data_IF_188624595861
#
_entry.id   IF_188624595861
#
_cell.length_a   1.000
_cell.length_b   1.000
_cell.length_c   1.000
_cell.angle_alpha   90.00
_cell.angle_beta   90.00
_cell.angle_gamma   90.00
#
_symmetry.space_group_name_H-M   'P 1'
#
loop_
_entity.id
_entity.type
_entity.pdbx_description
1 polymer ?
#
# COMPACT_ATOMS: atom_id res chain seq x y z
N UNK A 1 22.29 -32.02 37.54
CA UNK A 1 22.51 -31.65 36.39
C UNK A 1 21.28 -31.57 35.36
N UNK A 2 20.48 -30.71 34.92
CA UNK A 2 19.75 -30.69 34.15
C UNK A 2 20.03 -29.57 33.08
N UNK A 3 20.14 -30.13 31.99
CA UNK A 3 20.11 -29.45 30.57
C UNK A 3 19.16 -28.85 30.22
N UNK A 4 18.79 -28.05 30.31
CA UNK A 4 17.30 -27.02 30.06
C UNK A 4 17.56 -27.15 28.36
N UNK A 5 16.44 -27.94 27.37
CA UNK A 5 16.28 -28.53 26.42
C UNK A 5 15.77 -26.86 25.50
N UNK A 6 17.12 -26.24 25.34
CA UNK A 6 16.70 -24.79 24.33
C UNK A 6 16.13 -25.20 22.91
N UNK A 7 16.49 -26.58 22.33
CA UNK A 7 15.82 -26.56 21.01
C UNK A 7 14.41 -26.68 20.68
N UNK A 8 13.31 -27.05 21.43
CA UNK A 8 12.02 -26.95 21.48
C UNK A 8 11.15 -25.73 21.66
N UNK A 9 11.70 -24.72 21.97
CA UNK A 9 10.86 -23.09 21.76
C UNK A 9 11.53 -22.36 20.66
N UNK A 10 12.45 -22.61 19.84
CA UNK A 10 12.75 -21.88 18.61
C UNK A 10 12.13 -23.08 17.18
N UNK A 11 11.75 -24.26 17.37
CA UNK A 11 10.75 -24.44 15.93
C UNK A 11 9.46 -24.52 16.34
N UNK A 12 8.94 -24.14 17.28
CA UNK A 12 7.86 -23.75 17.92
C UNK A 12 7.35 -22.22 17.15
N UNK A 13 8.24 -21.24 17.76
CA UNK A 13 8.85 -19.73 17.37
C UNK A 13 8.50 -19.53 15.66
N UNK A 14 9.15 -20.40 15.07
CA UNK A 14 9.36 -20.25 13.65
C UNK A 14 8.05 -20.78 12.94
N UNK A 15 7.78 -22.05 13.22
CA UNK A 15 6.51 -22.54 12.88
C UNK A 15 5.02 -21.32 12.77
N UNK A 16 5.12 -20.92 13.65
CA UNK A 16 3.99 -19.81 15.00
C UNK A 16 4.45 -18.72 13.75
N UNK A 17 5.76 -18.05 13.47
CA UNK A 17 6.13 -16.84 12.51
C UNK A 17 5.27 -17.41 11.11
N UNK A 18 5.82 -18.42 10.27
CA UNK A 18 5.88 -18.71 8.95
C UNK A 18 4.25 -18.73 8.74
N UNK A 19 3.58 -19.78 9.78
CA UNK A 19 2.03 -19.77 9.96
C UNK A 19 1.25 -18.16 9.73
N UNK A 20 1.93 -17.52 10.93
CA UNK A 20 1.47 -15.85 10.21
C UNK A 20 1.75 -14.90 9.17
N UNK A 21 3.15 -15.34 8.78
CA UNK A 21 3.53 -14.64 7.22
C UNK A 21 2.75 -15.25 6.06
N UNK A 22 2.34 -16.51 5.91
CA UNK A 22 1.29 -17.07 5.31
C UNK A 22 0.05 -16.75 4.89
N UNK A 23 -0.81 -16.50 6.33
CA UNK A 23 -1.99 -15.83 5.84
C UNK A 23 -2.10 -13.95 5.99
N UNK A 24 -0.66 -13.33 6.62
CA UNK A 24 -0.72 -12.16 5.96
C UNK A 24 -0.20 -11.27 5.09
N UNK A 25 0.99 -11.51 4.58
CA UNK A 25 1.78 -11.47 4.17
C UNK A 25 1.29 -10.63 2.59
N UNK A 26 0.89 -11.31 2.03
CA UNK A 26 -0.11 -11.04 0.46
C UNK A 26 -1.01 -9.86 0.79
N UNK A 27 -1.53 -9.94 1.62
CA UNK A 27 -2.94 -8.51 2.24
C UNK A 27 -2.30 -7.07 2.59
N UNK A 28 -0.72 -7.27 3.46
CA UNK A 28 0.20 -6.34 3.59
C UNK A 28 0.62 -5.69 2.09
N UNK A 29 1.29 -6.56 1.62
CA UNK A 29 2.48 -6.42 0.47
C UNK A 29 0.89 -5.13 -0.60
N UNK A 30 -0.22 -6.29 -1.00
CA UNK A 30 -1.25 -5.49 -1.56
C UNK A 30 -1.83 -4.40 -1.39
N UNK A 31 -1.92 -4.06 0.00
CA UNK A 31 -2.15 -2.54 0.88
C UNK A 31 -1.05 -1.38 0.48
N UNK A 32 0.42 -2.48 0.38
CA UNK A 32 1.47 -1.11 0.35
C UNK A 32 1.63 -1.03 -1.38
N UNK A 33 1.47 -1.88 -2.58
CA UNK A 33 1.02 -1.68 -3.33
C UNK A 33 0.43 -0.34 -3.76
N UNK A 34 -0.96 -0.35 -2.94
CA UNK A 34 -1.68 1.35 -3.24
C UNK A 34 -1.49 1.89 -2.66
N UNK A 35 -0.17 1.90 -1.57
CA UNK A 35 0.61 3.27 -1.23
C UNK A 35 1.25 3.78 -1.79
N UNK A 36 2.35 2.87 -2.24
CA UNK A 36 3.50 3.53 -2.86
C UNK A 36 3.33 3.36 -4.60
N UNK A 37 2.46 2.89 -5.25
CA UNK A 37 2.38 2.76 -6.40
C UNK A 37 3.29 1.57 -7.18
N UNK A 38 3.97 0.60 -6.84
CA UNK A 38 4.92 0.56 -7.29
C UNK A 38 5.33 -0.47 -6.60
N UNK A 39 4.81 -2.23 -7.35
CA UNK A 39 5.40 -3.55 -6.66
C UNK A 39 6.80 -3.58 -6.05
N UNK A 40 7.37 -3.39 -6.55
CA UNK A 40 9.19 -3.79 -6.30
C UNK A 40 9.29 -3.16 -5.10
N UNK A 41 8.49 -1.84 -5.12
CA UNK A 41 8.83 -0.60 -3.60
C UNK A 41 7.90 -1.12 -2.12
N UNK A 42 6.89 -2.06 -2.72
CA UNK A 42 5.75 -2.25 -1.63
C UNK A 42 6.40 -3.75 -1.65
N UNK A 43 7.15 -4.93 -2.08
CA UNK A 43 7.46 -5.74 -1.86
C UNK A 43 9.01 -5.75 -0.71
N UNK A 44 9.78 -5.29 -1.12
CA UNK A 44 10.79 -4.49 -0.23
C UNK A 44 10.39 -3.95 1.35
N UNK A 45 9.48 -3.16 1.27
CA UNK A 45 8.84 -2.70 2.83
C UNK A 45 7.92 -3.55 3.30
N UNK A 46 7.00 -4.48 2.74
CA UNK A 46 6.35 -5.30 2.84
C UNK A 46 7.50 -6.90 4.05
N UNK A 47 8.41 -7.02 3.10
CA UNK A 47 9.57 -8.11 3.24
C UNK A 47 10.39 -7.18 4.53
N UNK A 48 11.01 -6.06 4.79
CA UNK A 48 11.74 -5.47 5.58
C UNK A 48 10.66 -5.80 6.79
N UNK A 49 9.59 -4.95 6.76
CA UNK A 49 8.77 -4.93 7.88
C UNK A 49 8.26 -6.74 8.68
N UNK A 50 8.59 -8.10 7.61
CA UNK A 50 8.31 -8.88 8.50
C UNK A 50 9.80 -9.30 8.88
N UNK A 51 10.85 -9.14 8.56
CA UNK A 51 12.10 -9.26 8.91
C UNK A 51 12.36 -8.76 10.32
N UNK A 52 11.81 -7.12 10.36
CA UNK A 52 11.93 -6.72 11.67
C UNK A 52 10.78 -7.63 12.64
N UNK A 53 9.57 -8.07 12.47
CA UNK A 53 9.07 -8.70 12.85
C UNK A 53 9.19 -10.00 13.44
N UNK A 54 9.94 -10.83 12.61
CA UNK A 54 10.66 -11.80 13.16
C UNK A 54 11.77 -11.81 14.15
N UNK A 55 12.53 -10.81 13.93
CA UNK A 55 13.43 -10.48 15.09
C UNK A 55 12.93 -10.37 16.24
N UNK A 56 11.71 -9.70 16.37
CA UNK A 56 10.85 -9.15 17.67
C UNK A 56 9.70 -10.01 17.62
N UNK A 57 9.50 -11.25 17.65
CA UNK A 57 8.76 -12.29 17.22
C UNK A 57 7.67 -12.50 18.51
N UNK A 58 8.77 -12.80 19.69
CA UNK A 58 8.37 -12.47 20.87
C UNK A 58 7.64 -11.65 21.65
N UNK A 59 7.78 -10.60 21.08
CA UNK A 59 6.83 -9.37 21.36
C UNK A 59 5.97 -9.54 20.52
N UNK A 60 5.99 -9.08 19.33
CA UNK A 60 4.95 -9.05 18.29
C UNK A 60 3.69 -10.11 18.42
N UNK A 61 4.08 -11.29 18.21
CA UNK A 61 2.96 -12.42 19.02
C UNK A 61 2.07 -11.83 19.83
N UNK A 62 2.46 -11.59 20.70
CA UNK A 62 1.68 -10.94 22.27
C UNK A 62 1.01 -9.61 22.06
N UNK A 63 1.27 -8.77 20.80
CA UNK A 63 0.36 -7.83 20.64
C UNK A 63 -1.13 -7.92 20.26
N UNK A 64 -1.61 -7.16 20.56
CA UNK A 64 -3.45 -7.02 20.31
C UNK A 64 -3.43 -7.07 18.66
N UNK A 65 -2.81 -7.16 17.77
CA UNK A 65 -2.84 -7.70 16.41
C UNK A 65 -1.21 -7.41 15.84
N UNK A 66 -0.41 -8.38 15.87
CA UNK A 66 0.66 -8.38 15.13
C UNK A 66 0.51 -8.60 13.22
N UNK A 67 -0.22 -8.23 12.91
CA UNK A 67 -0.63 -7.84 11.93
C UNK A 67 -0.58 -6.37 11.65
N UNK A 68 -1.71 -5.30 12.40
CA UNK A 68 -1.71 -3.98 12.23
C UNK A 68 -0.13 -3.97 12.93
N UNK A 69 0.73 -4.52 13.59
CA UNK A 69 2.23 -3.76 13.47
C UNK A 69 2.91 -4.09 12.77
N UNK A 70 2.77 -5.05 12.21
CA UNK A 70 3.41 -5.51 10.59
C UNK A 70 3.12 -4.20 9.59
N UNK A 71 1.72 -4.18 9.61
CA UNK A 71 1.30 -2.72 8.53
C UNK A 71 1.89 -1.84 8.92
N UNK A 72 1.71 -1.51 10.10
CA UNK A 72 2.16 -0.44 10.61
C UNK A 72 3.70 0.08 10.06
N UNK A 73 4.84 -1.12 10.35
CA UNK A 73 6.02 -0.67 10.32
C UNK A 73 6.27 -0.50 8.43
N UNK A 74 5.52 -1.42 7.71
CA UNK A 74 5.34 -1.58 6.12
C UNK A 74 4.98 0.13 6.04
N UNK A 75 3.82 0.69 6.23
CA UNK A 75 3.17 1.68 5.98
C UNK A 75 4.39 2.82 6.02
N UNK A 76 5.17 3.24 7.38
CA UNK A 76 6.30 3.39 7.98
C UNK A 76 7.48 3.93 7.08
N UNK A 77 7.87 2.38 6.11
CA UNK A 77 8.83 2.38 5.97
C UNK A 77 8.67 3.15 4.03
N UNK A 78 7.40 2.42 3.66
CA UNK A 78 7.24 3.09 2.24
C UNK A 78 6.42 4.83 2.29
N UNK A 79 5.86 5.50 3.04
CA UNK A 79 6.21 6.29 3.55
C UNK A 79 7.22 7.33 3.74
N UNK A 80 8.46 6.86 4.44
CA UNK A 80 10.22 7.37 4.76
C UNK A 80 10.73 7.51 3.07
N UNK A 81 10.38 6.35 2.27
CA UNK A 81 11.25 6.21 1.06
C UNK A 81 10.69 6.84 0.20
N UNK A 82 9.12 7.24 0.42
CA UNK A 82 8.18 8.32 -0.99
C UNK A 82 8.26 9.46 -0.45
N UNK A 83 8.79 9.96 0.42
CA UNK A 83 9.35 11.12 0.69
C UNK A 83 10.74 11.32 0.10
N UNK A 84 11.75 10.13 0.77
CA UNK A 84 12.93 10.54 0.12
C UNK A 84 13.38 10.53 -1.78
N UNK A 85 12.14 9.94 -2.19
CA UNK A 85 12.39 9.92 -3.66
C UNK A 85 12.04 11.32 -3.97
N UNK A 86 9.98 11.64 -3.65
CA UNK A 86 10.02 12.75 -3.92
C UNK A 86 10.59 13.72 -3.62
N UNK A 87 11.66 13.93 -2.79
CA UNK A 87 12.49 14.92 -2.47
C UNK A 87 13.72 14.77 -3.34
N UNK A 88 14.07 13.96 -3.81
CA UNK A 88 15.02 13.67 -5.02
C UNK A 88 14.48 14.03 -6.11
N UNK A 89 13.30 13.77 -6.42
CA UNK A 89 12.57 14.01 -7.75
C UNK A 89 12.46 15.69 -8.31
N UNK A 90 12.07 16.10 -7.16
CA UNK A 90 12.47 17.99 -7.33
C UNK A 90 14.21 18.04 -8.06
N UNK A 91 14.95 17.16 -7.33
CA UNK A 91 16.28 17.19 -8.58
C UNK A 91 16.32 16.37 -9.85
N UNK A 92 15.20 15.31 -9.94
CA UNK A 92 15.32 14.25 -10.31
C UNK A 92 14.64 14.13 -11.85
N UNK A 93 13.42 15.30 -11.94
CA UNK A 93 12.57 15.92 -13.43
C UNK A 93 13.57 15.04 -14.80
N UNK A 94 14.74 14.61 -14.76
CA UNK A 94 15.31 14.37 -15.90
C UNK A 94 15.59 13.05 -16.49
N UNK A 95 14.86 11.84 -15.49
CA UNK A 95 14.92 10.83 -15.89
C UNK A 95 14.11 9.53 -16.13
N UNK A 96 13.35 9.43 -16.83
CA UNK A 96 12.23 8.64 -16.92
C UNK A 96 11.56 7.98 -15.98
N UNK A 97 10.36 7.71 -16.43
CA UNK A 97 9.35 6.99 -15.90
C UNK A 97 9.85 5.68 -15.35
N UNK A 98 9.44 5.23 -14.12
CA UNK A 98 10.11 4.04 -13.99
C UNK A 98 9.42 2.66 -14.71
N UNK A 99 10.05 1.19 -14.40
CA UNK A 99 9.63 0.31 -15.10
C UNK A 99 8.20 -0.39 -15.56
N UNK A 100 8.22 -0.93 -16.16
CA UNK A 100 6.29 -1.38 -16.01
C UNK A 100 5.65 -2.25 -15.15
N UNK A 101 4.59 -1.82 -15.48
CA UNK A 101 3.83 -2.43 -14.54
C UNK A 101 3.77 -3.70 -14.22
N UNK A 102 3.21 -4.15 -13.18
CA UNK A 102 2.76 -5.97 -13.31
C UNK A 102 1.59 -6.10 -13.74
N UNK A 103 1.64 -7.31 -14.26
CA UNK A 103 0.39 -7.77 -15.15
C UNK A 103 -0.99 -7.70 -14.61
N UNK A 104 -1.16 -6.46 -13.79
CA UNK A 104 -2.61 -6.07 -13.29
C UNK A 104 -3.41 -5.54 -14.58
N UNK A 105 -4.39 -5.90 -13.99
CA UNK A 105 -5.67 -5.49 -14.81
C UNK A 105 -6.37 -3.96 -14.95
N UNK A 106 -6.78 -3.28 -16.32
CA UNK A 106 -6.69 -1.86 -16.39
C UNK A 106 -7.18 -1.14 -15.44
N UNK A 107 -8.01 -1.63 -14.47
CA UNK A 107 -9.03 -0.99 -13.70
C UNK A 107 -8.16 -0.78 -12.13
N UNK A 108 -6.90 -1.79 -12.15
CA UNK A 108 -6.19 -1.81 -10.87
C UNK A 108 -5.19 -0.43 -11.18
N UNK A 109 -4.45 -0.13 -12.33
CA UNK A 109 -3.36 0.48 -13.22
C UNK A 109 -4.60 1.97 -13.29
N UNK A 110 -5.59 2.41 -13.83
CA UNK A 110 -6.29 3.62 -12.74
C UNK A 110 -6.42 3.71 -11.62
N UNK A 111 -6.50 2.50 -10.66
CA UNK A 111 -6.90 2.95 -9.32
C UNK A 111 -5.50 3.58 -8.30
N UNK A 112 -4.29 2.39 -8.98
CA UNK A 112 -3.23 2.55 -8.21
C UNK A 112 -3.35 4.69 -8.80
N UNK A 113 -3.13 4.87 -10.21
CA UNK A 113 -2.40 6.22 -10.16
C UNK A 113 -3.61 7.09 -10.18
N UNK A 114 -5.12 7.10 -9.72
CA UNK A 114 -5.78 8.21 -9.08
C UNK A 114 -5.07 8.04 -7.25
N UNK A 115 -5.00 7.14 -7.18
CA UNK A 115 -4.54 7.02 -5.30
C UNK A 115 -3.30 8.02 -5.16
N UNK A 116 -1.88 7.37 -6.41
CA UNK A 116 -0.80 8.14 -6.58
C UNK A 116 -0.95 9.51 -6.32
N UNK A 117 -2.34 10.00 -6.93
CA UNK A 117 -2.04 11.73 -7.08
C UNK A 117 -2.58 12.11 -5.94
N UNK A 118 -3.38 11.23 -4.79
CA UNK A 118 -3.66 11.86 -3.27
C UNK A 118 -2.63 12.69 -2.39
N UNK A 119 -2.68 13.51 -1.65
CA UNK A 119 -1.97 13.98 -0.67
C UNK A 119 -2.00 12.32 0.29
N UNK A 120 -0.43 12.57 0.72
CA UNK A 120 0.01 10.95 1.52
C UNK A 120 -1.14 11.05 2.43
N UNK A 121 -1.74 11.92 2.92
CA UNK A 121 -2.44 11.86 4.55
C UNK A 121 -4.32 11.20 3.83
N UNK A 122 -4.37 11.78 2.78
CA UNK A 122 -5.31 11.17 1.84
C UNK A 122 -5.36 9.77 1.41
N UNK A 123 -4.56 9.54 0.88
CA UNK A 123 -4.28 8.18 0.28
C UNK A 123 -4.36 7.15 1.46
N UNK A 124 -3.12 7.48 2.66
CA UNK A 124 -3.30 6.69 3.72
C UNK A 124 -4.59 6.57 4.54
N UNK A 125 -5.03 6.72 4.67
CA UNK A 125 -6.34 6.67 4.53
C UNK A 125 -7.87 6.16 3.95
N UNK A 126 -7.88 6.38 2.43
CA UNK A 126 -8.80 5.61 1.87
C UNK A 126 -7.57 4.32 1.90
N UNK A 127 -6.74 3.95 2.15
CA UNK A 127 -5.66 2.64 1.82
C UNK A 127 -6.55 1.83 2.77
N UNK A 128 -6.00 2.25 4.22
CA UNK A 128 -6.57 1.54 5.60
C UNK A 128 -8.08 1.71 5.63
N UNK A 129 -8.86 2.31 5.38
CA UNK A 129 -10.29 2.15 5.54
C UNK A 129 -11.31 1.81 4.40
N UNK A 130 -10.91 1.71 3.66
CA UNK A 130 -11.66 1.19 1.85
C UNK A 130 -11.11 -0.06 1.74
N UNK A 131 -9.55 -0.10 1.74
CA UNK A 131 -9.01 -1.76 0.92
C UNK A 131 -8.02 -2.41 2.28
N UNK A 132 -8.25 -1.96 3.33
CA UNK A 132 -7.81 -3.03 4.96
C UNK A 132 -8.87 -2.68 5.53
N UNK A 133 -10.30 -2.54 5.06
CA UNK A 133 -11.31 -2.79 5.85
C UNK A 133 -10.97 -2.39 7.28
N UNK A 134 -10.48 -1.25 7.95
CA UNK A 134 -10.12 -0.92 9.35
C UNK A 134 -11.08 -0.02 9.86
N UNK A 135 -11.92 0.15 11.31
CA UNK A 135 -12.56 1.23 11.69
C UNK A 135 -11.91 2.35 11.59
N UNK A 136 -12.43 3.53 11.08
CA UNK A 136 -11.85 4.86 11.75
C UNK A 136 -11.09 5.55 12.71
N UNK A 137 -11.46 4.35 13.61
CA UNK A 137 -10.79 4.84 15.11
C UNK A 137 -9.31 3.99 15.09
N UNK A 138 -9.50 2.82 14.45
CA UNK A 138 -8.21 2.29 14.35
C UNK A 138 -7.02 2.90 13.22
N UNK A 139 -7.71 3.06 12.02
CA UNK A 139 -6.81 4.38 11.39
C UNK A 139 -6.52 5.14 11.85
N UNK A 140 -7.12 5.91 13.19
CA UNK A 140 -6.55 6.97 13.96
C UNK A 140 -5.10 6.23 14.58
N UNK A 141 -5.69 5.20 15.04
CA UNK A 141 -4.45 4.53 16.26
C UNK A 141 -3.24 4.39 15.22
N UNK A 142 -3.34 4.00 13.70
CA UNK A 142 -2.00 3.19 13.24
C UNK A 142 -1.33 4.81 12.75
N UNK A 143 -2.37 5.86 12.29
CA UNK A 143 -1.61 6.90 11.91
C UNK A 143 -1.10 8.02 12.95
N UNK A 144 -1.52 7.81 14.28
CA UNK A 144 -1.45 8.83 15.10
C UNK A 144 -2.11 9.83 15.01
N UNK A 145 -3.52 10.22 13.63
CA UNK A 145 -4.31 11.13 13.79
C UNK A 145 -5.71 10.93 14.64
N UNK A 146 -6.00 12.45 14.64
CA UNK A 146 -6.94 12.06 15.58
C UNK A 146 -8.59 11.81 14.90
N UNK A 147 -9.57 11.11 15.45
CA UNK A 147 -10.69 10.31 14.48
C UNK A 147 -11.25 11.47 13.87
N UNK A 148 -11.59 12.47 14.39
CA UNK A 148 -11.81 13.62 13.59
C UNK A 148 -11.02 14.10 12.02
N UNK A 149 -9.82 14.24 12.15
CA UNK A 149 -9.20 14.18 11.21
C UNK A 149 -8.83 13.13 9.71
N UNK A 150 -8.49 11.80 10.36
CA UNK A 150 -8.83 10.87 9.58
C UNK A 150 -10.34 11.05 9.24
N UNK A 151 -11.49 11.31 9.49
CA UNK A 151 -13.00 11.53 8.89
C UNK A 151 -12.43 12.35 7.68
N UNK A 152 -12.03 13.75 8.02
CA UNK A 152 -11.47 14.73 7.14
C UNK A 152 -11.09 14.39 5.96
N UNK A 153 -9.73 13.20 5.96
CA UNK A 153 -8.77 12.76 5.12
C UNK A 153 -10.04 11.59 4.34
N UNK A 154 -10.31 11.38 4.72
CA UNK A 154 -11.47 10.09 4.19
C UNK A 154 -12.60 11.01 3.03
N UNK A 155 -12.77 12.17 3.42
CA UNK A 155 -14.27 13.13 2.86
C UNK A 155 -13.24 13.77 1.67
N UNK A 156 -12.21 14.18 2.08
CA UNK A 156 -11.49 14.64 1.00
C UNK A 156 -10.81 13.84 0.10
N UNK A 157 -10.14 13.15 0.03
CA UNK A 157 -9.65 11.56 -0.89
C UNK A 157 -11.03 11.18 -1.38
N UNK A 158 -11.82 11.16 -1.16
CA UNK A 158 -13.13 10.34 -2.03
C UNK A 158 -13.29 11.31 -2.92
N UNK A 159 -13.08 13.09 -2.92
CA UNK A 159 -14.25 13.77 -3.57
C UNK A 159 -13.51 13.54 -4.58
N UNK A 160 -11.63 13.74 -4.25
CA UNK A 160 -10.25 13.76 -5.26
C UNK A 160 -10.42 12.74 -5.85
N UNK A 161 -11.00 11.64 -5.58
CA UNK A 161 -10.83 10.39 -6.39
C UNK A 161 -12.03 10.39 -7.20
N UNK A 162 -12.99 10.58 -6.84
CA UNK A 162 -14.29 10.68 -7.68
C UNK A 162 -14.10 11.51 -8.79
N UNK A 163 -13.38 12.61 -8.32
CA UNK A 163 -12.99 13.77 -9.64
C UNK A 163 -12.14 13.42 -10.62
N UNK A 164 -11.19 12.46 -10.43
CA UNK A 164 -9.63 12.04 -11.02
C UNK A 164 -10.46 10.57 -11.85
N UNK A 165 -11.47 10.16 -11.28
CA UNK A 165 -11.79 8.53 -11.89
C UNK A 165 -13.15 9.37 -12.65
N UNK A 166 -13.65 10.29 -12.63
CA UNK A 166 -14.61 10.76 -13.79
C UNK A 166 -13.99 11.50 -15.20
N UNK A 167 -13.06 12.27 -14.63
CA UNK A 167 -11.95 12.87 -15.82
C UNK A 167 -11.42 11.84 -16.75
N UNK A 168 -10.35 10.77 -15.93
CA UNK A 168 -10.11 9.46 -17.02
C UNK A 168 -11.14 8.73 -17.48
N UNK A 169 -12.11 8.03 -16.95
CA UNK A 169 -13.23 7.58 -17.68
C UNK A 169 -13.60 8.68 -19.31
N UNK A 170 -13.58 9.87 -19.22
CA UNK A 170 -14.03 10.59 -20.29
C UNK A 170 -12.69 10.84 -21.95
N UNK A 171 -11.76 10.03 -21.39
CA UNK A 171 -10.17 9.97 -22.59
C UNK A 171 -10.32 8.35 -22.36
N UNK A 172 -11.28 7.46 -22.68
CA UNK A 172 -11.61 6.13 -22.55
C UNK A 172 -13.04 5.63 -23.99
N UNK A 173 -13.34 6.85 -24.34
CA UNK A 173 -14.84 6.92 -25.60
C UNK A 173 -14.03 7.54 -26.54
N UNK A 174 -13.26 7.58 -27.00
CA UNK A 174 -12.15 8.08 -28.04
C UNK A 174 -12.74 7.27 -29.44
N UNK A 175 -13.68 7.21 -30.07
CA UNK A 175 -14.01 6.64 -31.15
C UNK A 175 -12.74 6.57 -32.39
N UNK A 176 -12.54 5.84 -32.59
CA UNK A 176 -11.94 5.67 -33.87
C UNK A 176 -12.33 6.42 -35.12
N UNK A 177 -11.90 7.66 -34.86
CA UNK A 177 -12.56 8.61 -36.31
C UNK A 177 -11.33 7.87 -37.73
N UNK A 178 -11.84 6.85 -38.13
CA UNK A 178 -11.36 6.57 -39.29
C UNK A 178 -12.28 5.63 -39.76
N UNK A 179 -13.60 6.38 -40.55
CA UNK A 179 -14.47 5.89 -41.73
C UNK A 179 -15.22 7.29 -42.10
N UNK A 180 -14.39 7.88 -43.32
CA UNK A 180 -15.23 8.49 -43.82
C UNK A 180 -13.96 9.65 -45.10
N UNK A 181 -13.60 8.37 -45.88
CA UNK A 181 -13.04 8.99 -47.52
C UNK A 181 -13.11 8.09 -48.41
N UNK A 182 -14.39 7.76 -48.87
CA UNK A 182 -14.22 7.11 -50.12
C UNK A 182 -15.97 6.87 -50.02
N UNK A 183 -16.26 8.42 -50.50
CA UNK A 183 -17.30 8.06 -52.04
C UNK A 183 -17.71 9.83 -52.39
N UNK A 184 -16.67 10.02 -53.08
CA UNK A 184 -16.84 10.62 -54.14
C UNK A 184 -15.88 10.84 -55.44
N UNK A 185 -16.17 9.67 -56.20
CA UNK A 185 -15.73 9.49 -57.73
C UNK A 185 -16.40 8.88 -58.47
#
# INVERSE_FOLDING_TARGET
MRAVDGREGGGDLAAEFDAFYAVSATRIMSQMVLLTGDTAEAEDVTQEAFERAWTRWSLVRDAASPEAWVRTVSRRLAVSRWRRIRNATVAWRRHGPPTEPPELGADHVVLIAALAALPEAQRVAIVLHHLADLPVAQVAQETGLSVSAVKQQLVRGRAALADSLTDGGALGTGEPALVRREEER
#
